data_IF_698104961702
#
_entry.id   IF_698104961702
#
_cell.length_a   1.000
_cell.length_b   1.000
_cell.length_c   1.000
_cell.angle_alpha   90.00
_cell.angle_beta   90.00
_cell.angle_gamma   90.00
#
_symmetry.space_group_name_H-M   'P 1'
#
loop_
_entity.id
_entity.type
_entity.pdbx_description
1 polymer ?
#
# COMPACT_ATOMS: atom_id res chain seq x y z
N UNK A 1 21.05 -13.87 13.56
CA UNK A 1 21.66 -15.21 13.05
C UNK A 1 20.97 -15.63 12.54
N UNK A 2 20.94 -16.20 11.55
CA UNK A 2 20.31 -16.92 10.24
C UNK A 2 21.19 -18.37 10.25
N UNK A 3 20.47 -19.37 10.28
CA UNK A 3 20.84 -20.67 9.41
C UNK A 3 19.96 -21.13 8.14
N UNK A 4 20.76 -21.49 7.19
CA UNK A 4 20.04 -21.93 6.26
C UNK A 4 20.44 -23.44 6.19
N UNK A 5 19.81 -24.55 5.75
CA UNK A 5 20.01 -25.65 5.19
C UNK A 5 19.64 -25.57 3.62
N UNK A 6 20.47 -26.58 3.24
CA UNK A 6 20.72 -27.08 1.72
C UNK A 6 20.15 -28.27 1.82
N UNK A 7 18.87 -28.85 0.59
CA UNK A 7 18.26 -29.78 0.69
C UNK A 7 18.86 -30.22 -0.71
N UNK A 8 19.67 -31.25 -0.82
CA UNK A 8 20.48 -31.54 -1.62
C UNK A 8 19.74 -32.51 -2.58
N UNK A 9 18.91 -33.09 -2.33
CA UNK A 9 17.83 -33.72 -3.18
C UNK A 9 16.73 -32.68 -4.06
N UNK A 10 16.59 -31.79 -3.81
CA UNK A 10 15.71 -30.72 -4.04
C UNK A 10 16.02 -29.38 -4.72
N UNK A 11 17.76 -29.42 -4.30
CA UNK A 11 18.36 -28.57 -5.25
C UNK A 11 18.07 -27.18 -4.01
N UNK A 12 17.16 -27.13 -3.22
CA UNK A 12 16.90 -26.12 -2.57
C UNK A 12 17.77 -25.57 -1.39
N UNK A 13 18.06 -24.23 -1.07
CA UNK A 13 18.52 -23.58 0.26
C UNK A 13 17.29 -23.18 0.88
N UNK A 14 16.62 -23.50 2.41
CA UNK A 14 15.97 -22.97 3.09
C UNK A 14 16.39 -22.35 4.39
N UNK A 15 16.03 -21.52 4.66
CA UNK A 15 16.27 -20.78 6.21
C UNK A 15 15.65 -21.75 7.35
N UNK A 16 16.52 -22.61 7.71
CA UNK A 16 15.98 -23.25 8.62
C UNK A 16 15.82 -22.92 10.14
N UNK A 17 16.49 -21.85 10.40
CA UNK A 17 16.38 -21.34 12.21
C UNK A 17 17.29 -19.80 11.49
N UNK A 18 16.05 -18.61 12.44
CA UNK A 18 16.74 -17.29 12.52
C UNK A 18 16.22 -16.64 13.67
N UNK A 19 16.71 -15.91 14.54
CA UNK A 19 16.71 -14.91 15.12
C UNK A 19 15.98 -13.49 14.26
N UNK A 20 15.11 -13.04 14.64
CA UNK A 20 14.92 -11.76 14.14
C UNK A 20 14.35 -10.16 14.86
N UNK A 21 15.03 -9.48 14.75
CA UNK A 21 14.51 -8.30 15.92
C UNK A 21 13.80 -7.71 15.85
N UNK A 22 12.71 -7.92 14.70
CA UNK A 22 11.19 -7.55 14.63
C UNK A 22 11.34 -6.26 14.09
N UNK A 23 11.94 -5.46 14.17
CA UNK A 23 12.22 -3.91 13.92
C UNK A 23 12.03 -3.74 12.15
N UNK A 24 10.80 -4.13 11.93
CA UNK A 24 10.50 -4.16 10.08
C UNK A 24 10.81 -2.78 9.64
N UNK A 25 10.89 -1.88 10.66
CA UNK A 25 10.90 -0.28 9.83
C UNK A 25 12.89 0.38 9.58
N UNK A 26 13.30 -0.36 10.45
CA UNK A 26 14.83 -0.23 10.06
C UNK A 26 15.79 -1.53 9.63
N UNK A 27 14.94 -2.47 9.61
CA UNK A 27 15.68 -4.15 9.32
C UNK A 27 15.01 -4.28 8.02
N UNK A 28 15.54 -4.31 7.01
CA UNK A 28 14.84 -4.84 5.42
C UNK A 28 14.86 -6.70 5.54
N UNK A 29 15.74 -7.73 6.35
CA UNK A 29 15.01 -9.10 6.86
C UNK A 29 13.72 -9.07 7.35
N UNK A 30 13.39 -8.26 8.31
CA UNK A 30 12.52 -8.24 9.35
C UNK A 30 10.80 -7.10 8.13
N UNK A 31 11.29 -6.69 7.59
CA UNK A 31 10.32 -6.03 6.28
C UNK A 31 10.22 -7.28 5.22
N UNK A 32 10.93 -7.56 4.57
CA UNK A 32 10.79 -8.66 3.56
C UNK A 32 10.13 -9.70 4.19
N UNK A 33 9.97 -10.17 5.35
CA UNK A 33 9.18 -11.60 5.92
C UNK A 33 7.95 -10.64 6.49
N UNK A 34 7.81 -9.85 6.82
CA UNK A 34 6.42 -9.18 7.18
C UNK A 34 5.45 -8.91 5.98
N UNK A 35 6.57 -8.49 4.90
CA UNK A 35 5.57 -8.41 3.34
C UNK A 35 5.09 -9.42 3.10
N UNK A 36 6.23 -10.46 2.77
CA UNK A 36 5.72 -12.00 2.24
C UNK A 36 4.63 -12.26 2.80
N UNK A 37 4.44 -12.44 4.40
CA UNK A 37 3.31 -13.18 5.29
C UNK A 37 2.48 -12.36 5.00
N UNK A 38 2.30 -11.00 4.54
CA UNK A 38 0.80 -10.68 4.62
C UNK A 38 0.79 -11.18 2.96
N UNK A 39 1.67 -10.71 2.02
CA UNK A 39 0.92 -10.76 0.64
C UNK A 39 0.48 -12.59 0.56
N UNK A 40 1.24 -13.67 1.23
CA UNK A 40 0.70 -14.85 1.57
C UNK A 40 -1.14 -14.92 2.20
N UNK A 41 -1.56 -13.91 3.13
CA UNK A 41 -1.99 -14.53 3.47
C UNK A 41 -3.45 -13.48 3.28
N UNK A 42 -3.24 -12.60 1.98
CA UNK A 42 -4.26 -11.57 1.02
C UNK A 42 -4.13 -12.74 -0.23
N UNK A 43 -3.36 -13.22 -0.70
CA UNK A 43 -3.58 -13.91 -1.80
C UNK A 43 -4.55 -15.27 -1.52
N UNK A 44 -4.45 -15.74 -0.31
CA UNK A 44 -5.10 -16.93 -0.21
C UNK A 44 -6.46 -16.79 0.50
N UNK A 45 -6.84 -15.29 1.10
CA UNK A 45 -8.59 -14.55 0.59
C UNK A 45 -8.96 -14.29 -0.55
N UNK A 46 -7.78 -13.66 -1.56
CA UNK A 46 -8.06 -13.78 -2.94
C UNK A 46 -9.03 -14.91 -3.41
N UNK A 47 -8.18 -15.79 -3.38
CA UNK A 47 -8.90 -17.03 -3.97
C UNK A 47 -9.78 -17.58 -3.61
N UNK A 48 -10.39 -17.30 -2.30
CA UNK A 48 -11.49 -17.69 -1.56
C UNK A 48 -12.76 -16.35 -2.25
N UNK A 49 -12.62 -15.52 -2.26
CA UNK A 49 -13.19 -14.07 -2.75
C UNK A 49 -13.51 -14.32 -4.08
N UNK A 50 -12.61 -14.87 -5.15
CA UNK A 50 -12.76 -15.09 -6.39
C UNK A 50 -13.78 -16.28 -6.86
N UNK A 51 -13.88 -17.28 -5.93
CA UNK A 51 -14.98 -18.27 -5.91
C UNK A 51 -16.00 -17.96 -5.66
N UNK A 52 -16.34 -16.89 -4.70
CA UNK A 52 -17.63 -16.17 -4.07
C UNK A 52 -18.47 -15.58 -4.97
N UNK A 53 -17.66 -14.52 -5.81
CA UNK A 53 -17.58 -13.23 -6.36
C UNK A 53 -16.63 -13.25 -7.83
N UNK A 54 -17.04 -13.94 -8.50
CA UNK A 54 -16.27 -13.97 -10.04
C UNK A 54 -16.08 -13.04 -10.62
N UNK A 55 -17.27 -12.03 -10.53
CA UNK A 55 -17.44 -10.59 -11.39
C UNK A 55 -16.45 -9.50 -10.47
N UNK A 56 -15.60 -9.88 -9.47
CA UNK A 56 -14.48 -8.44 -9.03
C UNK A 56 -13.43 -9.08 -10.00
N UNK A 57 -12.82 -7.45 -9.75
CA UNK A 57 -11.45 -7.57 -10.30
C UNK A 57 -10.47 -6.60 -9.61
N UNK A 58 -9.08 -7.42 -9.43
CA UNK A 58 -8.42 -6.28 -8.35
C UNK A 58 -7.89 -5.21 -9.70
N UNK A 59 -7.95 -4.21 -8.74
CA UNK A 59 -7.23 -2.85 -9.32
C UNK A 59 -5.86 -2.17 -8.49
N UNK A 60 -4.74 -1.90 -9.43
CA UNK A 60 -3.95 -1.00 -8.68
C UNK A 60 -4.15 0.39 -8.61
N UNK A 61 -4.22 0.54 -7.44
CA UNK A 61 -4.60 2.45 -7.18
C UNK A 61 -3.17 3.02 -6.57
N UNK A 62 -2.97 3.91 -7.24
CA UNK A 62 -1.69 4.59 -6.49
C UNK A 62 -2.00 6.28 -6.47
N UNK A 63 -1.64 6.18 -5.17
CA UNK A 63 -2.16 7.61 -4.72
C UNK A 63 -0.80 8.52 -4.65
N UNK A 64 -1.14 9.95 -4.75
CA UNK A 64 0.63 10.87 -4.03
C UNK A 64 0.02 12.07 -4.10
N UNK A 65 0.55 12.59 -2.72
CA UNK A 65 0.62 13.55 -2.80
C UNK A 65 1.95 14.59 -3.21
N UNK A 66 2.39 16.46 -3.21
CA UNK A 66 3.09 16.95 -3.45
C UNK A 66 4.51 16.58 -3.07
N UNK A 67 5.57 16.75 -3.40
CA UNK A 67 6.53 16.83 -2.51
C UNK A 67 7.09 17.77 -1.69
N UNK A 68 7.78 17.50 -0.60
CA UNK A 68 7.83 18.72 0.50
C UNK A 68 9.03 17.87 1.61
N UNK A 69 10.03 19.76 2.16
CA UNK A 69 11.17 19.09 2.68
C UNK A 69 10.40 18.10 4.43
N UNK A 70 9.62 18.96 4.46
CA UNK A 70 8.87 18.25 5.58
C UNK A 70 8.18 16.56 5.57
N UNK A 71 8.83 15.71 6.47
CA UNK A 71 7.82 14.41 6.33
C UNK A 71 6.94 13.99 7.25
N UNK A 72 7.10 14.74 8.28
CA UNK A 72 5.94 14.60 9.27
C UNK A 72 4.86 15.40 8.96
N UNK A 73 4.85 16.24 8.17
CA UNK A 73 3.72 17.34 7.21
C UNK A 73 3.13 16.63 5.87
N UNK A 74 3.77 16.32 5.07
CA UNK A 74 3.77 15.33 4.41
C UNK A 74 3.08 14.15 3.95
N UNK A 75 3.59 13.34 5.16
CA UNK A 75 2.75 12.30 5.75
C UNK A 75 1.47 12.51 6.68
N UNK A 76 1.33 13.78 7.26
CA UNK A 76 0.42 13.89 7.75
C UNK A 76 -0.65 14.50 6.46
N UNK A 77 -0.56 15.29 5.51
CA UNK A 77 -1.43 15.36 4.65
C UNK A 77 -2.10 14.27 3.55
N UNK A 78 -1.00 13.41 3.17
CA UNK A 78 -1.30 12.10 2.64
C UNK A 78 -2.54 11.61 3.61
N UNK A 79 -2.40 11.00 4.88
CA UNK A 79 -3.11 10.81 5.91
C UNK A 79 -4.07 10.87 5.60
N UNK A 80 -4.30 12.60 6.26
CA UNK A 80 -5.80 13.38 6.30
C UNK A 80 -6.37 13.24 4.66
N UNK A 81 -5.86 13.20 3.82
CA UNK A 81 -6.85 13.09 2.56
C UNK A 81 -6.61 11.77 1.91
N UNK A 82 -6.00 10.98 2.52
CA UNK A 82 -6.89 9.40 2.27
C UNK A 82 -8.03 9.22 3.52
N UNK A 83 -8.04 9.83 4.30
CA UNK A 83 -9.21 9.76 5.60
C UNK A 83 -10.24 10.35 5.00
N UNK A 84 -10.23 11.85 4.58
CA UNK A 84 -11.20 12.22 4.04
C UNK A 84 -11.73 11.13 2.37
N UNK A 85 -10.83 11.01 1.73
CA UNK A 85 -11.50 10.03 0.51
C UNK A 85 -12.20 8.67 0.84
N UNK A 86 -11.58 8.34 2.09
CA UNK A 86 -12.45 6.94 2.67
C UNK A 86 -13.56 7.58 3.27
N UNK A 87 -13.94 8.56 4.22
CA UNK A 87 -15.06 9.25 4.58
C UNK A 87 -16.12 9.70 3.45
N UNK A 88 -15.54 9.87 2.11
CA UNK A 88 -16.76 10.45 1.13
C UNK A 88 -17.17 8.55 0.42
N UNK A 89 -16.72 7.65 0.77
CA UNK A 89 -17.01 6.44 0.00
C UNK A 89 -17.82 5.76 1.39
N UNK A 90 -17.32 5.99 2.69
CA UNK A 90 -17.86 5.28 3.73
C UNK A 90 -20.05 5.89 4.04
N UNK A 91 -19.78 7.67 3.92
CA UNK A 91 -21.18 8.33 4.05
C UNK A 91 -21.85 7.81 2.37
N UNK A 92 -21.34 7.88 1.69
CA UNK A 92 -21.65 7.37 0.15
C UNK A 92 -22.71 6.06 0.73
N UNK A 93 -21.64 5.08 0.63
CA UNK A 93 -22.34 3.98 0.89
C UNK A 93 -23.09 3.54 2.40
N UNK A 94 -23.56 4.29 3.01
CA UNK A 94 -24.44 4.51 4.02
C UNK A 94 -26.03 5.11 4.08
N UNK A 95 -25.79 6.08 2.79
CA UNK A 95 -26.71 6.80 2.36
C UNK A 95 -26.55 7.78 3.15
N UNK A 96 -25.33 8.38 3.62
CA UNK A 96 -25.95 9.77 4.60
C UNK A 96 -26.20 10.90 3.22
N UNK A 97 -27.45 12.09 3.65
CA UNK A 97 -27.62 12.78 2.67
C UNK A 97 -26.50 13.63 2.32
N UNK A 98 -26.69 14.05 1.04
CA UNK A 98 -25.62 14.86 -0.08
C UNK A 98 -23.70 14.11 0.15
N UNK A 99 -23.52 13.09 0.68
CA UNK A 99 -22.11 12.66 0.21
C UNK A 99 -21.71 12.24 -0.55
N UNK A 100 -20.73 13.25 -0.79
CA UNK A 100 -20.32 13.05 -2.08
C UNK A 100 -20.12 11.28 -2.57
N UNK A 101 -20.31 11.09 -3.86
CA UNK A 101 -19.85 9.90 -4.73
C UNK A 101 -18.42 10.33 -4.64
N UNK A 102 -17.78 8.82 -5.06
CA UNK A 102 -16.80 8.89 -5.47
C UNK A 102 -16.00 7.48 -5.73
N UNK A 103 -15.33 7.34 -6.76
CA UNK A 103 -14.82 6.20 -7.83
C UNK A 103 -14.61 5.31 -6.93
N UNK A 104 -13.95 5.09 -5.76
CA UNK A 104 -14.18 3.70 -4.56
C UNK A 104 -15.16 3.58 -4.23
N UNK A 105 -16.25 4.12 -4.41
CA UNK A 105 -17.76 3.62 -4.19
C UNK A 105 -17.91 2.39 -4.87
N UNK A 106 -17.35 2.13 -5.90
CA UNK A 106 -17.23 1.09 -6.74
C UNK A 106 -16.59 -0.16 -6.25
N UNK A 107 -15.45 -0.13 -5.38
CA UNK A 107 -15.11 -1.17 -4.40
C UNK A 107 -15.78 -1.59 -3.34
N UNK A 108 -15.59 -3.13 -3.68
CA UNK A 108 -16.54 -3.52 -2.78
C UNK A 108 -15.82 -4.84 -1.28
N UNK A 109 -14.60 -4.10 -1.23
CA UNK A 109 -13.14 -4.39 -0.67
C UNK A 109 -11.90 -3.90 -1.48
N UNK A 110 -11.01 -3.71 -0.48
CA UNK A 110 -9.68 -3.48 -0.68
C UNK A 110 -8.49 -3.03 0.10
N UNK A 111 -7.03 -3.08 -0.09
CA UNK A 111 -6.06 -3.11 1.02
C UNK A 111 -5.28 -1.71 0.47
N UNK A 112 -4.64 -1.09 1.38
CA UNK A 112 -3.61 -0.05 1.01
C UNK A 112 -2.39 -0.06 2.23
N UNK A 113 -1.39 0.22 1.70
CA UNK A 113 -0.28 0.80 2.66
C UNK A 113 0.18 2.20 2.09
N UNK A 114 1.08 2.66 3.08
CA UNK A 114 1.81 3.89 2.42
C UNK A 114 3.34 3.58 2.23
N UNK A 115 3.76 4.42 1.65
CA UNK A 115 4.91 3.95 1.23
C UNK A 115 5.51 5.58 1.70
N UNK A 116 7.06 5.72 1.94
CA UNK A 116 7.80 7.04 1.69
C UNK A 116 8.77 6.99 0.90
N UNK A 117 9.63 7.99 0.06
CA UNK A 117 11.01 7.89 -1.05
C UNK A 117 11.03 9.40 -0.64
N UNK A 118 12.12 9.16 -1.19
CA UNK A 118 12.90 10.59 -1.49
C UNK A 118 14.38 10.30 -2.23
N UNK A 119 14.16 11.18 -3.19
CA UNK A 119 14.81 10.89 -4.41
C UNK A 119 16.12 12.36 -4.66
N UNK A 120 16.13 12.88 -3.29
CA UNK A 120 16.82 14.21 -3.79
C UNK A 120 16.35 15.38 -3.97
N UNK A 121 14.52 15.24 -4.44
CA UNK A 121 13.65 16.38 -4.60
C UNK A 121 12.27 16.39 -3.44
N UNK A 122 13.13 16.22 -2.12
CA UNK A 122 11.71 15.96 -0.62
C UNK A 122 11.30 15.02 -0.44
N UNK A 123 10.78 14.82 0.45
CA UNK A 123 9.72 13.40 1.00
C UNK A 123 8.80 13.46 0.02
N UNK A 124 8.43 11.74 -0.57
CA UNK A 124 7.28 11.64 -1.45
C UNK A 124 6.30 10.28 -1.07
N UNK A 125 5.59 10.44 -0.08
CA UNK A 125 4.67 9.92 0.75
C UNK A 125 3.77 9.25 -0.72
N UNK A 126 3.25 8.45 -0.79
CA UNK A 126 2.40 7.83 -1.22
C UNK A 126 1.60 6.28 -0.93
N UNK A 127 0.33 5.97 -1.45
CA UNK A 127 -0.30 5.30 -1.13
C UNK A 127 -0.47 4.09 -2.05
N UNK A 128 -0.34 2.65 -1.61
CA UNK A 128 -0.77 1.65 -2.83
C UNK A 128 -1.90 1.15 -2.28
N UNK A 129 -3.23 1.00 -2.99
CA UNK A 129 -3.93 0.79 -2.49
C UNK A 129 -4.37 -0.78 -3.61
N UNK A 130 -5.03 -1.91 -3.67
CA UNK A 130 -5.59 -2.75 -4.19
C UNK A 130 -7.01 -2.46 -3.92
N UNK A 131 -7.91 -2.62 -4.90
CA UNK A 131 -9.17 -2.32 -4.42
C UNK A 131 -10.11 -3.66 -5.90
N UNK A 132 -11.23 -4.61 -5.06
CA UNK A 132 -11.67 -5.04 -5.62
C UNK A 132 -13.17 -4.69 -6.15
N UNK A 133 -13.26 -4.59 -7.32
CA UNK A 133 -14.61 -3.95 -8.42
C UNK A 133 -15.10 -4.75 -9.32
N UNK A 134 -15.98 -4.15 -9.43
CA UNK A 134 -16.79 -5.02 -10.65
C UNK A 134 -16.08 -4.31 -11.95
N UNK A 135 -16.15 -2.96 -12.01
CA UNK A 135 -15.88 -2.01 -12.88
C UNK A 135 -14.38 -1.50 -12.82
N UNK A 136 -13.50 -1.21 -13.42
CA UNK A 136 -12.21 -0.18 -13.05
C UNK A 136 -13.11 1.17 -12.71
N UNK A 137 -12.36 1.67 -11.50
CA UNK A 137 -12.13 2.80 -11.08
C UNK A 137 -11.52 4.28 -12.07
N UNK A 138 -12.53 4.76 -12.45
CA UNK A 138 -12.09 6.38 -13.62
C UNK A 138 -10.61 6.84 -12.89
N UNK A 139 -9.85 6.80 -13.45
CA UNK A 139 -8.25 7.83 -13.18
C UNK A 139 -8.80 8.88 -13.44
N UNK A 140 -9.10 9.05 -14.29
CA UNK A 140 -9.43 11.23 -14.70
C UNK A 140 -9.91 11.34 -13.45
N UNK A 141 -11.48 10.75 -12.96
CA UNK A 141 -12.52 11.30 -12.31
C UNK A 141 -12.10 10.97 -10.87
N UNK A 142 -11.13 10.04 -10.09
CA UNK A 142 -10.62 9.95 -8.96
C UNK A 142 -9.55 11.01 -8.67
N UNK A 143 -8.44 11.53 -10.20
CA UNK A 143 -7.35 12.22 -9.69
C UNK A 143 -8.29 13.52 -9.69
N UNK A 144 -9.55 14.12 -10.22
CA UNK A 144 -9.93 15.30 -9.87
C UNK A 144 -10.48 15.27 -8.83
N UNK A 145 -10.88 14.40 -8.02
CA UNK A 145 -11.41 14.33 -6.48
C UNK A 145 -10.16 14.75 -5.95
N UNK A 146 -8.89 13.37 -5.78
CA UNK A 146 -8.18 13.69 -5.30
C UNK A 146 -7.16 14.83 -4.77
N UNK A 147 -7.04 15.74 -6.19
CA UNK A 147 -7.02 17.48 -6.21
C UNK A 147 -8.05 18.18 -5.59
N UNK A 148 -9.29 17.93 -5.78
CA UNK A 148 -10.43 18.52 -4.48
C UNK A 148 -9.63 18.76 -3.21
N UNK A 149 -9.43 17.34 -3.02
CA UNK A 149 -9.16 16.59 -0.95
C UNK A 149 -8.02 17.10 -0.94
N UNK A 150 -7.05 17.23 -1.66
CA UNK A 150 -5.43 17.53 -1.36
C UNK A 150 -5.15 18.93 -1.52
N UNK A 151 -5.66 19.82 -2.60
CA UNK A 151 -5.10 21.10 -3.29
C UNK A 151 -3.97 20.90 -3.91
N UNK A 152 -3.02 19.61 -3.98
CA UNK A 152 -1.68 20.32 -4.07
C UNK A 152 -1.05 18.64 -5.04
N UNK A 153 -1.85 18.08 -5.46
CA UNK A 153 -2.10 16.70 -6.52
C UNK A 153 -3.19 16.27 -6.92
N UNK A 154 -2.87 16.04 -8.55
CA UNK A 154 -3.41 15.14 -8.77
C UNK A 154 -3.09 13.70 -9.78
N UNK A 155 -1.98 13.29 -9.10
CA UNK A 155 -0.98 12.18 -9.84
C UNK A 155 -1.76 11.01 -8.71
N UNK A 156 -2.77 10.20 -10.09
CA UNK A 156 -3.19 8.77 -9.54
C UNK A 156 -3.27 8.36 -10.53
N UNK A 157 -3.08 6.96 -10.59
CA UNK A 157 -2.50 5.97 -11.64
C UNK A 157 -3.75 4.24 -10.97
N UNK A 158 -4.42 4.37 -12.17
CA UNK A 158 -5.41 3.09 -11.65
C UNK A 158 -4.95 2.07 -13.06
N UNK A 159 -4.58 0.88 -12.36
CA UNK A 159 -4.32 -0.23 -13.28
C UNK A 159 -4.76 -1.22 -13.08
N UNK A 160 -5.60 -2.21 -14.08
CA UNK A 160 -5.94 -3.61 -14.11
C UNK A 160 -4.65 -4.21 -13.44
N UNK A 161 -4.68 -5.18 -12.92
CA UNK A 161 -3.87 -6.39 -12.23
C UNK A 161 -4.27 -7.75 -12.93
N UNK A 162 -3.67 -7.75 -13.87
CA UNK A 162 -3.72 -9.07 -15.31
C UNK A 162 -2.98 -9.95 -14.59
N UNK A 163 -2.83 -10.92 -15.39
CA UNK A 163 -2.12 -12.12 -14.94
C UNK A 163 -2.04 -12.84 -13.62
N UNK A 164 -0.57 -12.90 -13.21
CA UNK A 164 -0.47 -13.25 -12.25
C UNK A 164 -0.66 -12.48 -10.76
N UNK A 165 -1.82 -12.72 -10.04
CA UNK A 165 -2.60 -11.02 -9.32
C UNK A 165 -1.61 -11.24 -8.13
N UNK A 166 -0.20 -12.52 -7.69
CA UNK A 166 1.07 -12.08 -6.91
C UNK A 166 1.73 -10.85 -7.04
N UNK A 167 1.88 -10.63 -8.47
CA UNK A 167 2.97 -9.56 -8.86
C UNK A 167 2.53 -8.06 -8.77
N UNK A 168 0.76 -8.00 -8.57
CA UNK A 168 0.57 -6.66 -8.41
C UNK A 168 0.26 -6.76 -6.91
N UNK A 169 -0.26 -7.45 -6.33
CA UNK A 169 -0.55 -7.51 -4.59
C UNK A 169 1.05 -7.03 -4.44
N UNK A 170 2.53 -7.75 -4.70
CA UNK A 170 3.89 -7.43 -4.43
C UNK A 170 3.41 -6.26 -3.95
N UNK A 171 3.10 -4.67 -4.56
CA UNK A 171 3.71 -3.87 -4.92
C UNK A 171 3.08 -3.10 -3.73
N UNK A 172 1.76 -3.42 -2.86
CA UNK A 172 0.94 -3.16 -1.93
C UNK A 172 1.94 -3.71 -0.40
N UNK A 173 2.18 -4.80 -0.72
CA UNK A 173 2.70 -5.49 0.29
C UNK A 173 4.16 -5.11 0.44
N UNK A 174 5.07 -4.80 -0.33
CA UNK A 174 6.11 -3.89 -0.23
C UNK A 174 6.40 -3.58 0.75
N UNK A 175 7.48 -3.30 1.68
CA UNK A 175 7.51 -2.31 2.86
C UNK A 175 7.55 -0.81 2.92
N UNK A 176 7.08 0.00 4.00
CA UNK A 176 6.92 1.15 3.72
C UNK A 176 7.92 1.90 3.85
N UNK A 177 9.32 1.54 3.85
CA UNK A 177 10.34 2.22 3.89
C UNK A 177 11.49 1.52 2.48
N UNK A 178 11.45 2.06 1.86
CA UNK A 178 12.47 2.05 0.18
C UNK A 178 13.86 1.74 0.74
N UNK A 179 14.48 0.83 1.83
CA UNK A 179 16.00 1.24 1.97
C UNK A 179 16.84 1.91 1.03
N UNK A 180 16.53 0.84 -0.24
CA UNK A 180 17.38 1.21 -1.20
C UNK A 180 17.12 2.81 -2.17
N UNK A 181 16.33 3.68 -1.56
CA UNK A 181 16.08 4.80 -2.11
C UNK A 181 16.41 5.90 -0.96
N UNK A 182 16.87 5.27 -0.02
CA UNK A 182 16.26 6.61 1.22
C UNK A 182 18.29 6.61 1.60
N UNK A 183 18.89 8.02 2.44
CA UNK A 183 20.07 7.50 2.95
C UNK A 183 19.54 6.79 4.19
N UNK A 184 21.09 7.13 4.93
CA UNK A 184 20.84 5.92 6.30
C UNK A 184 20.01 6.81 7.14
N UNK A 185 20.25 8.41 7.33
CA UNK A 185 19.89 9.58 7.75
C UNK A 185 17.96 9.46 7.45
N UNK A 186 17.66 9.76 6.28
CA UNK A 186 16.59 9.44 5.88
C UNK A 186 15.58 8.23 6.04
N UNK A 187 16.27 7.16 6.33
CA UNK A 187 15.63 5.79 6.78
C UNK A 187 15.71 5.74 8.51
N UNK A 188 16.48 5.96 9.37
CA UNK A 188 15.98 6.37 10.71
C UNK A 188 15.42 7.29 10.92
N UNK A 189 15.08 8.32 9.73
CA UNK A 189 14.22 9.64 10.84
C UNK A 189 12.76 9.16 9.91
N UNK A 190 12.70 8.46 8.86
CA UNK A 190 11.63 7.96 8.00
C UNK A 190 10.78 6.74 9.51
N UNK A 191 11.33 6.02 9.88
CA UNK A 191 11.75 4.83 11.08
C UNK A 191 10.83 5.83 12.22
N UNK A 192 11.36 6.70 12.87
CA UNK A 192 10.79 7.42 13.61
C UNK A 192 9.19 7.77 13.24
N UNK A 193 9.49 8.60 12.33
CA UNK A 193 7.97 9.39 12.33
C UNK A 193 6.83 8.00 11.83
N UNK A 194 7.09 7.17 11.28
CA UNK A 194 6.02 5.97 11.13
C UNK A 194 5.92 4.87 12.28
N UNK A 195 6.70 5.28 13.41
CA UNK A 195 7.29 4.19 14.75
C UNK A 195 5.39 4.36 15.59
N UNK A 196 4.77 3.48 15.25
CA UNK A 196 3.45 2.93 15.90
C UNK A 196 2.12 3.26 15.06
N UNK A 197 2.31 4.07 13.65
CA UNK A 197 1.25 4.48 13.12
C UNK A 197 1.17 3.22 12.11
N UNK A 198 -0.25 2.58 11.92
CA UNK A 198 -0.95 1.63 11.06
C UNK A 198 -0.13 1.70 9.64
N UNK A 199 0.33 1.05 8.99
CA UNK A 199 0.51 1.41 7.71
C UNK A 199 0.12 0.36 6.61
N UNK A 200 -0.31 -0.58 7.08
CA UNK A 200 -1.52 -1.53 6.46
C UNK A 200 -2.66 -1.69 6.73
N UNK A 201 -3.61 -1.25 6.00
CA UNK A 201 -5.29 -1.00 6.21
C UNK A 201 -6.37 -1.85 4.97
N UNK A 202 -7.19 -2.72 5.53
CA UNK A 202 -8.04 -2.70 4.88
C UNK A 202 -9.51 -2.40 5.18
#
# INVERSE_FOLDING_TARGET
YLHFREYFTVGKVRLHNATFCKQHLVCPLCAIRRGAKALGAYLTRWQVLQEEHSQLRPYLVTLTVKNGDDLEERQAHLTKSLRKLMDHRRNFNAGVPRAPWTELCKAQGGVYTLELTNKGKGWHPHCHMIVLAASQPSQSDLSAEWHRITGDSMVVDVRPITGDPSEGFMEVFKYAVKFSDLTLEDNWHAAQVLKGKRLLNS
#
